data_IF_070872849961
#
_entry.id   IF_070872849961
#
_cell.length_a   1.000
_cell.length_b   1.000
_cell.length_c   1.000
_cell.angle_alpha   90.00
_cell.angle_beta   90.00
_cell.angle_gamma   90.00
#
_symmetry.space_group_name_H-M   'P 1'
#
loop_
_entity.id
_entity.type
_entity.pdbx_description
1 polymer ?
#
# COMPACT_ATOMS: atom_id res chain seq x y z
N UNK A 1 20.76 12.66 1.87
CA UNK A 1 20.20 10.88 1.54
C UNK A 1 20.25 10.76 2.93
N UNK A 2 18.69 10.11 3.70
CA UNK A 2 18.48 10.10 4.62
C UNK A 2 18.75 8.61 5.17
N UNK A 3 19.40 8.58 6.22
CA UNK A 3 19.82 7.53 7.11
C UNK A 3 18.50 6.27 6.80
N UNK A 4 17.52 6.86 6.70
CA UNK A 4 16.05 5.73 6.18
C UNK A 4 16.19 4.08 5.21
N UNK A 5 17.27 5.05 4.29
CA UNK A 5 16.81 3.83 3.04
C UNK A 5 18.08 2.89 3.60
N UNK A 6 18.73 2.50 4.33
CA UNK A 6 19.80 2.02 4.78
C UNK A 6 19.48 0.57 5.89
N UNK A 7 18.28 0.43 5.93
CA UNK A 7 17.65 -0.41 6.73
C UNK A 7 16.51 -0.91 6.88
N UNK A 8 15.70 -0.86 5.85
CA UNK A 8 14.89 -1.48 5.27
C UNK A 8 14.96 -2.92 5.20
N UNK A 9 14.28 -3.74 5.09
CA UNK A 9 14.10 -5.26 4.57
C UNK A 9 12.62 -5.27 3.66
N UNK A 10 13.16 -6.03 2.49
CA UNK A 10 12.63 -5.77 1.46
C UNK A 10 11.07 -6.13 1.36
N UNK A 11 10.88 -7.33 2.34
CA UNK A 11 9.46 -7.49 2.77
C UNK A 11 8.60 -6.24 3.73
N UNK A 12 9.46 -5.62 4.40
CA UNK A 12 8.46 -4.75 4.87
C UNK A 12 8.73 -3.37 4.07
N UNK A 13 9.00 -3.05 3.23
CA UNK A 13 8.69 -2.05 2.12
C UNK A 13 7.41 -2.42 1.13
N UNK A 14 7.53 -3.87 0.44
CA UNK A 14 6.57 -4.69 0.02
C UNK A 14 5.13 -4.36 0.63
N UNK A 15 5.33 -5.12 2.46
CA UNK A 15 4.38 -4.53 2.99
C UNK A 15 3.90 -3.16 2.82
N UNK A 16 4.35 -2.21 3.21
CA UNK A 16 4.14 -0.62 3.30
C UNK A 16 3.56 -0.33 1.76
N UNK A 17 4.10 -0.75 0.36
CA UNK A 17 3.80 -0.51 -0.73
C UNK A 17 2.49 -0.94 -0.65
N UNK A 18 2.36 -2.26 -0.80
CA UNK A 18 1.26 -2.60 -0.90
C UNK A 18 -0.12 -2.28 0.43
N UNK A 19 0.07 -2.32 1.49
CA UNK A 19 -0.72 -1.91 1.74
C UNK A 19 -1.28 -0.15 1.73
N UNK A 20 -0.34 0.72 1.23
CA UNK A 20 -0.45 2.26 0.57
C UNK A 20 -1.24 1.99 -0.49
N UNK A 21 -0.81 0.91 -1.21
CA UNK A 21 -1.94 0.98 -2.93
C UNK A 21 -3.06 0.41 -2.66
N UNK A 22 -3.35 -0.49 -1.70
CA UNK A 22 -5.02 -0.76 -1.26
C UNK A 22 -5.77 0.18 -1.06
N UNK A 23 -4.76 0.91 0.25
CA UNK A 23 -6.02 2.19 0.59
C UNK A 23 -6.01 3.46 -0.25
N UNK A 24 -5.32 3.71 -1.29
CA UNK A 24 -5.05 4.51 -2.68
C UNK A 24 -6.72 3.89 -3.34
N UNK A 25 -6.66 2.54 -3.89
CA UNK A 25 -7.70 1.65 -4.46
C UNK A 25 -8.97 2.06 -3.15
N UNK A 26 -9.10 1.90 -2.52
CA UNK A 26 -10.43 2.17 -1.70
C UNK A 26 -10.82 3.87 -1.19
N UNK A 27 -9.58 4.21 -2.13
CA UNK A 27 -9.58 6.42 -1.29
C UNK A 27 -9.63 6.36 -0.14
N UNK A 28 -9.23 5.42 0.79
CA UNK A 28 -8.89 5.77 2.03
C UNK A 28 -7.67 7.43 2.27
N UNK A 29 -8.02 8.38 3.23
CA UNK A 29 -7.22 9.31 3.03
C UNK A 29 -5.88 8.64 4.40
N UNK A 30 -4.83 8.54 3.85
CA UNK A 30 -4.16 8.09 4.58
C UNK A 30 -2.74 7.95 3.80
N UNK A 31 -1.49 9.23 4.03
CA UNK A 31 -0.49 8.79 3.87
C UNK A 31 0.72 7.73 3.88
N UNK A 32 1.83 7.67 3.12
CA UNK A 32 2.90 6.74 2.86
C UNK A 32 3.40 6.31 4.34
N UNK A 33 4.03 7.54 4.79
CA UNK A 33 4.89 8.18 5.77
C UNK A 33 3.88 7.46 7.34
N UNK A 34 2.91 7.63 7.12
CA UNK A 34 1.80 7.50 8.37
C UNK A 34 1.46 5.94 8.20
N UNK A 35 1.37 4.91 7.08
CA UNK A 35 1.28 3.62 6.94
C UNK A 35 3.13 2.98 7.05
N UNK A 36 4.05 3.48 6.85
CA UNK A 36 5.13 2.68 8.00
C UNK A 36 5.21 3.41 9.14
N UNK A 37 4.81 4.46 9.68
CA UNK A 37 5.34 4.92 10.92
C UNK A 37 4.52 3.87 11.67
N UNK A 38 2.98 3.19 11.33
CA UNK A 38 1.89 2.43 11.98
C UNK A 38 2.24 1.09 12.04
N UNK A 39 2.60 0.81 10.92
CA UNK A 39 3.13 -0.90 10.54
C UNK A 39 4.66 -0.79 11.13
N UNK A 40 5.44 -0.43 11.74
CA UNK A 40 6.62 0.23 12.28
C UNK A 40 6.96 -0.46 13.56
N UNK A 41 5.47 0.14 14.02
CA UNK A 41 5.37 0.11 15.90
C UNK A 41 4.55 -1.40 16.01
N UNK A 42 4.11 -2.03 14.82
CA UNK A 42 3.45 -3.10 15.52
C UNK A 42 4.25 -4.63 15.52
N UNK A 43 3.93 -5.08 16.67
CA UNK A 43 4.46 -6.41 17.11
C UNK A 43 5.07 -7.45 15.76
N UNK A 44 4.19 -7.68 15.56
CA UNK A 44 3.86 -8.84 14.26
C UNK A 44 4.22 -8.16 12.57
N UNK A 45 5.43 -6.60 12.36
CA UNK A 45 5.22 -6.19 11.37
C UNK A 45 6.39 -7.64 10.59
N UNK A 46 6.33 -7.57 9.46
CA UNK A 46 5.57 -7.75 8.62
C UNK A 46 4.28 -8.54 8.03
N UNK A 47 3.73 -9.38 9.13
CA UNK A 47 2.86 -10.28 8.92
C UNK A 47 1.02 -9.52 8.18
N UNK A 48 0.52 -10.62 8.12
CA UNK A 48 -0.76 -9.78 7.31
C UNK A 48 -1.84 -9.29 8.43
N UNK A 49 -1.67 -9.75 10.25
CA UNK A 49 -2.00 -9.68 11.16
C UNK A 49 -1.63 -7.91 11.46
N UNK A 50 -0.81 -7.55 11.07
CA UNK A 50 -0.05 -6.19 11.37
C UNK A 50 -0.90 -5.03 10.56
N UNK A 51 -1.11 -5.60 9.08
CA UNK A 51 -2.10 -5.17 7.78
C UNK A 51 -3.12 -4.74 8.63
N UNK A 52 -4.02 -6.24 8.82
CA UNK A 52 -5.04 -6.28 9.61
C UNK A 52 -5.64 -5.08 10.67
N UNK A 53 -4.65 -5.14 11.89
CA UNK A 53 -4.66 -4.43 12.74
C UNK A 53 -4.90 -2.96 12.30
N UNK A 54 -3.59 -2.78 11.46
CA UNK A 54 -3.99 -1.23 11.22
C UNK A 54 -4.48 -0.63 10.72
N UNK A 55 -5.08 -1.55 9.50
CA UNK A 55 -6.75 -1.03 8.40
C UNK A 55 -7.54 -0.84 9.74
N UNK A 56 -7.75 -1.64 10.69
CA UNK A 56 -9.20 -1.46 11.78
C UNK A 56 -9.05 -0.72 12.56
N UNK A 57 -7.35 -0.23 13.24
CA UNK A 57 -7.19 1.00 13.52
C UNK A 57 -7.48 2.08 12.96
N UNK A 58 -7.67 2.29 11.51
CA UNK A 58 -8.04 3.40 10.32
C UNK A 58 -9.75 3.04 9.98
N UNK A 59 -10.37 2.15 10.60
CA UNK A 59 -11.51 1.79 10.83
C UNK A 59 -12.16 1.42 9.32
N UNK A 60 -10.83 0.86 8.02
CA UNK A 60 -11.19 0.00 7.54
C UNK A 60 -11.59 -1.73 7.76
N UNK A 61 -12.83 -2.01 7.30
CA UNK A 61 -13.29 -3.03 7.33
C UNK A 61 -12.56 -3.83 6.56
N UNK A 62 -12.26 -5.24 7.20
CA UNK A 62 -10.79 -6.17 6.48
C UNK A 62 -10.89 -7.06 6.87
N UNK A 63 -10.57 -8.07 6.55
CA UNK A 63 -11.03 -9.58 6.48
C UNK A 63 -10.34 -10.55 5.74
N UNK A 64 -9.57 -11.37 6.54
CA UNK A 64 -8.37 -12.22 6.15
C UNK A 64 -8.70 -13.60 5.93
N UNK A 65 -8.78 -14.16 4.53
CA UNK A 65 -9.28 -15.41 3.93
C UNK A 65 -8.02 -16.33 3.78
N UNK A 66 -8.44 -17.34 3.81
CA UNK A 66 -7.92 -18.81 3.85
C UNK A 66 -8.69 -19.69 2.24
N UNK A 67 -8.09 -20.00 1.37
CA UNK A 67 -8.93 -20.18 0.45
C UNK A 67 -8.13 -21.03 -0.26
N UNK A 68 -9.12 -22.18 -0.78
CA UNK A 68 -8.25 -23.64 -1.41
C UNK A 68 -7.77 -23.63 -2.56
N UNK A 69 -8.94 -23.10 -3.72
CA UNK A 69 -8.23 -23.12 -4.84
C UNK A 69 -8.61 -21.69 -5.43
N UNK A 70 -7.77 -21.45 -6.74
CA UNK A 70 -7.47 -20.19 -7.26
C UNK A 70 -8.79 -19.73 -8.21
N UNK A 71 -9.86 -20.40 -8.04
CA UNK A 71 -10.72 -20.17 -9.06
C UNK A 71 -12.15 -19.34 -7.94
N UNK A 72 -11.71 -19.63 -6.37
CA UNK A 72 -12.74 -18.96 -5.69
C UNK A 72 -12.07 -17.18 -4.98
N UNK A 73 -10.80 -16.91 -6.07
CA UNK A 73 -10.42 -15.07 -6.31
C UNK A 73 -11.62 -14.74 -6.82
N UNK A 74 -12.45 -15.59 -7.22
CA UNK A 74 -12.84 -14.39 -8.94
C UNK A 74 -14.62 -13.94 -7.88
N UNK A 75 -14.59 -14.88 -6.97
CA UNK A 75 -16.00 -14.12 -6.21
C UNK A 75 -15.74 -13.08 -4.85
N UNK A 76 -14.10 -12.98 -5.12
CA UNK A 76 -13.66 -11.67 -3.82
C UNK A 76 -14.32 -10.22 -4.90
N UNK A 77 -14.18 -9.27 -4.08
CA UNK A 77 -14.73 -8.07 -4.24
C UNK A 77 -13.19 -7.17 -4.58
N UNK A 78 -12.89 -6.90 -5.52
CA UNK A 78 -11.66 -5.88 -5.55
C UNK A 78 -11.39 -4.21 -5.68
N UNK A 79 -10.48 -3.90 -5.21
CA UNK A 79 -9.20 -4.57 -5.19
C UNK A 79 -9.38 -5.38 -4.03
N UNK A 80 -8.00 -6.54 -3.65
CA UNK A 80 -7.41 -7.53 -2.62
C UNK A 80 -5.88 -7.77 -2.48
N UNK A 81 -5.86 -7.84 -1.29
CA UNK A 81 -4.09 -7.93 -1.11
C UNK A 81 -4.16 -9.68 -1.10
N UNK A 82 -3.29 -9.99 -2.05
CA UNK A 82 -3.08 -11.47 -2.04
C UNK A 82 -1.79 -12.05 -1.45
N UNK A 83 -1.51 -12.94 -0.70
CA UNK A 83 0.18 -13.48 0.12
C UNK A 83 0.91 -14.61 -0.79
N UNK A 84 1.94 -14.07 -1.21
CA UNK A 84 2.85 -15.35 -2.78
C UNK A 84 3.83 -15.88 -1.27
N UNK A 85 3.83 -17.05 -1.69
CA UNK A 85 5.43 -17.79 -1.10
C UNK A 85 6.90 -17.74 -1.62
N UNK A 86 6.91 -16.33 -1.81
CA UNK A 86 7.99 -15.70 -2.19
C UNK A 86 8.60 -15.07 -1.39
N UNK A 87 10.29 -14.55 -1.18
CA UNK A 87 10.96 -13.87 -0.80
C UNK A 87 10.69 -14.43 1.14
N UNK A 88 9.99 -15.27 1.68
CA UNK A 88 9.52 -15.36 3.09
C UNK A 88 8.11 -14.61 3.29
N UNK A 89 7.06 -14.55 2.36
CA UNK A 89 6.35 -13.69 2.48
C UNK A 89 6.37 -12.54 1.64
N UNK A 90 5.20 -12.29 0.55
CA UNK A 90 5.14 -11.35 -0.20
C UNK A 90 3.75 -11.19 -0.40
N UNK A 91 3.41 -9.68 -0.54
CA UNK A 91 1.77 -9.18 -0.53
C UNK A 91 1.74 -8.40 -1.99
N UNK A 92 1.15 -9.15 -2.85
CA UNK A 92 0.63 -8.18 -4.25
C UNK A 92 -1.14 -7.61 -4.32
N UNK A 93 -1.09 -6.56 -4.78
CA UNK A 93 -2.35 -6.14 -4.85
C UNK A 93 -2.96 -6.18 -5.98
N UNK A 94 -4.01 -7.19 -5.94
CA UNK A 94 -5.32 -7.95 -6.94
C UNK A 94 -5.85 -6.66 -7.64
N UNK A 95 -6.16 -6.63 -8.79
CA UNK A 95 -6.82 -5.35 -9.41
C UNK A 95 -7.75 -5.54 -10.58
N UNK A 96 -8.04 -6.75 -10.76
CA UNK A 96 -8.66 -7.79 -11.82
C UNK A 96 -7.97 -9.06 -11.88
N UNK A 97 -9.65 -9.70 -12.54
CA UNK A 97 -9.49 -10.92 -12.94
C UNK A 97 -10.26 -11.32 -14.26
N UNK A 98 -10.01 -11.59 -14.99
CA UNK A 98 -10.89 -11.35 -16.77
C UNK A 98 -10.21 -13.25 -17.41
N UNK A 99 -11.31 -13.69 -17.63
CA UNK A 99 -11.18 -15.29 -18.09
C UNK A 99 -10.12 -16.13 -16.99
N UNK A 100 -9.06 -16.37 -17.41
CA UNK A 100 -8.05 -17.16 -17.04
C UNK A 100 -6.52 -16.08 -16.98
N UNK A 101 -6.74 -14.65 -16.98
CA UNK A 101 -5.90 -13.81 -16.50
C UNK A 101 -5.98 -13.10 -15.14
N UNK A 102 -4.72 -12.77 -14.44
CA UNK A 102 -4.88 -11.74 -12.93
C UNK A 102 -4.18 -10.97 -13.92
N UNK A 103 -4.68 -10.10 -12.98
CA UNK A 103 -4.05 -8.40 -12.95
C UNK A 103 -3.38 -7.92 -11.58
N UNK A 104 -2.62 -8.03 -10.68
CA UNK A 104 -1.74 -7.37 -9.81
C UNK A 104 -0.95 -6.20 -9.73
N UNK A 105 -0.57 -5.19 -8.97
CA UNK A 105 1.06 -4.48 -8.34
C UNK A 105 1.72 -5.24 -7.65
N UNK A 106 2.92 -5.21 -8.00
CA UNK A 106 3.97 -5.80 -7.41
C UNK A 106 4.57 -4.61 -6.86
N UNK A 107 5.81 -4.18 -5.91
CA UNK A 107 6.36 -3.04 -5.35
C UNK A 107 7.48 -3.23 -5.99
N UNK A 108 8.40 -3.99 -6.68
CA UNK A 108 9.15 -4.16 -7.34
C UNK A 108 8.76 -4.35 -9.04
N UNK A 109 8.29 -4.93 -9.20
CA UNK A 109 7.95 -5.12 -10.31
C UNK A 109 7.03 -4.66 -11.90
N UNK A 110 6.03 -3.53 -10.40
CA UNK A 110 5.26 -2.65 -10.98
C UNK A 110 3.80 -3.79 -11.16
N UNK A 111 3.31 -3.06 -12.63
CA UNK A 111 1.67 -3.49 -12.96
C UNK A 111 2.12 -5.09 -13.81
N UNK A 112 1.75 -6.12 -13.03
CA UNK A 112 2.01 -7.55 -14.13
C UNK A 112 0.64 -8.12 -14.16
N UNK A 113 0.62 -8.94 -15.59
CA UNK A 113 -0.49 -9.60 -16.46
C UNK A 113 -0.06 -11.24 -15.97
N UNK A 114 -0.62 -11.86 -15.53
CA UNK A 114 -0.32 -13.68 -15.86
C UNK A 114 -1.66 -14.54 -15.59
N UNK A 115 -1.02 -15.61 -16.45
CA UNK A 115 -2.29 -16.32 -16.09
C UNK A 115 -2.37 -17.07 -14.55
N UNK A 116 -3.92 -17.27 -14.55
CA UNK A 116 -4.08 -17.47 -13.32
C UNK A 116 -3.53 -18.78 -12.52
N UNK A 117 -3.58 -19.74 -13.40
CA UNK A 117 -2.34 -20.96 -13.34
C UNK A 117 -0.92 -20.81 -13.06
N UNK A 118 -0.55 -19.47 -13.56
CA UNK A 118 0.89 -19.56 -13.07
C UNK A 118 1.11 -18.77 -11.83
N UNK A 119 -0.34 -18.15 -11.88
CA UNK A 119 0.24 -17.15 -10.13
C UNK A 119 -0.27 -18.10 -9.29
N UNK A 120 -1.27 -19.53 -9.20
CA UNK A 120 -1.49 -20.24 -8.52
C UNK A 120 0.05 -21.12 -7.82
N UNK A 121 0.81 -21.49 -8.89
CA UNK A 121 1.85 -21.66 -8.26
C UNK A 121 2.35 -20.99 -7.19
N UNK A 122 2.36 -19.60 -6.68
CA UNK A 122 3.44 -18.84 -6.09
C UNK A 122 2.73 -18.27 -4.94
N UNK A 123 0.85 -18.41 -5.27
CA UNK A 123 0.07 -18.04 -4.13
C UNK A 123 -0.33 -18.97 -3.16
N UNK A 124 0.04 -18.65 -1.80
CA UNK A 124 -0.08 -18.81 -0.66
C UNK A 124 -1.61 -19.30 -0.14
N UNK A 125 -2.45 -19.14 -0.81
CA UNK A 125 -3.76 -19.54 -0.12
C UNK A 125 -4.58 -18.16 0.63
N UNK A 126 -3.73 -16.96 0.47
CA UNK A 126 -4.00 -16.52 1.55
C UNK A 126 -4.03 -14.88 0.89
N UNK A 127 -5.60 -14.15 1.52
CA UNK A 127 -5.98 -13.39 1.15
C UNK A 127 -6.41 -11.79 1.95
N UNK A 128 -6.48 -10.79 1.80
CA UNK A 128 -7.31 -9.98 2.82
C UNK A 128 -7.71 -9.11 2.18
N UNK A 129 -8.68 -9.41 2.36
CA UNK A 129 -10.22 -8.70 1.45
C UNK A 129 -10.42 -6.78 2.79
N UNK A 130 -10.43 -5.98 1.74
CA UNK A 130 -10.52 -4.62 2.63
C UNK A 130 -11.70 -3.92 1.61
N UNK A 131 -12.76 -3.27 2.58
CA UNK A 131 -13.77 -2.49 2.07
C UNK A 131 -13.63 -0.87 2.49
N UNK A 132 -14.07 -0.36 1.25
CA UNK A 132 -14.31 1.38 1.39
C UNK A 132 -15.48 1.28 1.89
N UNK A 133 -15.94 2.32 3.02
CA UNK A 133 -17.23 3.01 2.68
C UNK A 133 -17.52 3.13 1.79
N UNK A 134 -18.21 3.58 0.48
CA UNK A 134 -18.87 3.72 -0.29
C UNK A 134 -19.76 4.72 0.23
N UNK A 135 -19.37 5.99 0.29
CA UNK A 135 -20.32 7.02 0.45
C UNK A 135 -19.99 7.96 1.97
N UNK A 136 -19.14 7.62 2.86
CA UNK A 136 -18.49 8.34 3.41
C UNK A 136 -17.80 9.48 3.49
N UNK A 137 -17.54 10.66 3.64
CA UNK A 137 -16.76 11.58 3.31
C UNK A 137 -15.44 11.25 3.98
N UNK A 138 -14.37 11.65 3.35
CA UNK A 138 -13.20 11.20 3.99
C UNK A 138 -12.05 11.54 5.09
N UNK A 139 -12.83 12.71 5.50
CA UNK A 139 -12.88 13.01 7.46
C UNK A 139 -13.66 12.94 8.03
N UNK A 140 -14.19 11.65 7.73
CA UNK A 140 -14.55 10.14 8.65
C UNK A 140 -14.02 9.04 8.94
N UNK A 141 -12.74 8.42 8.11
CA UNK A 141 -12.09 7.34 8.09
C UNK A 141 -11.04 7.98 7.11
N UNK A 142 -9.96 7.27 7.96
CA UNK A 142 -8.42 7.10 7.55
C UNK A 142 -7.91 7.76 8.70
N UNK A 143 -6.43 8.43 8.15
CA UNK A 143 -5.84 9.09 9.00
C UNK A 143 -6.41 10.70 9.64
N UNK A 144 -5.85 11.26 10.56
CA UNK A 144 -6.38 12.17 11.38
C UNK A 144 -6.32 12.75 10.88
N UNK A 145 -6.13 14.62 10.47
CA UNK A 145 -5.65 15.55 9.96
C UNK A 145 -4.63 15.07 8.18
N UNK A 146 -5.27 14.54 7.42
CA UNK A 146 -4.41 13.79 6.48
C UNK A 146 -4.13 15.28 5.19
N UNK A 147 -4.50 16.05 5.35
CA UNK A 147 -4.95 17.14 4.39
C UNK A 147 -3.67 17.91 4.70
N UNK A 148 -3.27 17.67 6.20
CA UNK A 148 -2.06 18.16 6.87
C UNK A 148 -0.77 17.79 6.12
N UNK A 149 -1.21 16.50 6.53
CA UNK A 149 0.11 15.68 6.19
C UNK A 149 0.56 15.21 5.02
N UNK A 150 -0.35 15.18 4.49
CA UNK A 150 -0.04 15.04 2.98
C UNK A 150 0.59 16.40 2.40
N UNK A 151 0.23 17.64 2.69
CA UNK A 151 1.22 18.58 2.55
C UNK A 151 2.74 18.39 3.56
N UNK A 152 2.63 17.98 3.99
CA UNK A 152 4.41 17.42 5.04
C UNK A 152 5.14 16.08 3.83
N UNK A 153 4.67 15.48 3.16
CA UNK A 153 4.94 14.27 2.79
C UNK A 153 5.25 14.64 1.45
N UNK A 154 4.60 15.57 0.99
CA UNK A 154 4.86 16.28 -0.63
C UNK A 154 6.33 17.52 -0.55
N UNK A 155 6.33 17.74 0.91
CA UNK A 155 7.39 19.23 0.97
C UNK A 155 8.39 18.40 1.40
N UNK A 156 8.54 17.17 1.94
CA UNK A 156 9.24 16.24 2.10
C UNK A 156 10.17 15.55 1.36
N UNK A 157 9.20 15.00 0.15
CA UNK A 157 9.88 14.45 -1.19
C UNK A 157 10.06 15.45 -1.95
N UNK A 158 9.92 17.17 -1.73
CA UNK A 158 10.37 18.10 -2.46
C UNK A 158 11.56 18.50 -1.79
N UNK A 159 12.42 17.59 -2.36
CA UNK A 159 13.89 18.36 -1.87
C UNK A 159 14.95 17.88 -3.38
N UNK A 160 14.91 19.22 -4.24
CA UNK A 160 15.96 19.17 -4.69
C UNK A 160 16.34 20.74 -5.28
N UNK A 161 17.26 21.43 -6.00
CA UNK A 161 17.90 22.81 -6.45
C UNK A 161 16.86 23.93 -7.02
N UNK A 162 15.58 23.53 -7.15
CA UNK A 162 14.87 24.44 -7.41
C UNK A 162 14.61 25.49 -6.72
N UNK A 163 14.12 24.65 -4.97
CA UNK A 163 14.05 25.78 -3.86
C UNK A 163 14.77 26.62 -4.07
N UNK A 164 15.82 26.06 -3.77
CA UNK A 164 16.99 27.21 -3.52
C UNK A 164 16.91 27.84 -4.67
N UNK A 165 17.18 28.01 -5.44
CA UNK A 165 17.21 28.75 -6.97
C UNK A 165 16.23 29.46 -7.12
N UNK A 166 14.56 29.26 -6.60
CA UNK A 166 13.68 30.05 -6.50
C UNK A 166 14.19 31.05 -5.45
N UNK A 167 14.83 30.78 -4.27
CA UNK A 167 14.88 31.78 -3.42
C UNK A 167 16.32 32.55 -3.54
N UNK A 168 17.44 31.83 -4.47
CA UNK A 168 18.29 32.85 -4.98
C UNK A 168 17.64 33.67 -5.99
N UNK A 169 17.27 33.67 -7.07
CA UNK A 169 16.46 34.13 -8.01
C UNK A 169 15.80 35.79 -7.44
N UNK A 170 15.13 35.43 -6.25
CA UNK A 170 13.92 36.08 -5.01
C UNK A 170 15.10 37.42 -4.58
N UNK A 171 16.31 36.69 -4.21
CA UNK A 171 17.78 37.98 -3.60
C UNK A 171 17.51 38.47 -4.40
N UNK A 172 18.27 37.89 -5.72
CA UNK A 172 18.94 38.71 -6.69
C UNK A 172 18.26 40.13 -7.35
N UNK A 173 17.19 39.63 -6.90
CA UNK A 173 15.78 40.73 -7.83
C UNK A 173 15.91 42.18 -6.44
N UNK A 174 16.26 42.07 -6.01
CA UNK A 174 16.32 42.76 -4.22
C UNK A 174 17.51 43.60 -3.68
N UNK A 175 18.36 43.68 -4.62
CA UNK A 175 19.88 44.20 -4.33
C UNK A 175 20.06 44.80 -5.68
#
# INVERSE_FOLDING_TARGET
MALFDTLSNTTDDNAVATLYALLKGLRANVTRATVWESLEQHPDFPSLLSLSDVLTGWQVANTGLQLNTVEQLRELPLPFVAHLRKNNGWYVLVTSLQGDTITYTDNEQGRRIEALTDFEKNWSGVVLLAEGRAGETADQWGETGYATKRKYELLENLRGPFVLLACCSLLCLCS
#
